data_IF_647193093339
#
_entry.id   IF_647193093339
#
_cell.length_a   1.000
_cell.length_b   1.000
_cell.length_c   1.000
_cell.angle_alpha   90.00
_cell.angle_beta   90.00
_cell.angle_gamma   90.00
#
_symmetry.space_group_name_H-M   'P 1'
#
loop_
_entity.id
_entity.type
_entity.pdbx_description
1 polymer ?
#
# COMPACT_ATOMS: atom_id res chain seq x y z
N UNK A 1 -79.55 30.29 8.24
CA UNK A 1 -79.03 28.83 9.24
C UNK A 1 -77.82 28.51 7.87
N UNK A 2 -76.90 29.30 7.75
CA UNK A 2 -76.01 28.32 7.33
C UNK A 2 -74.41 28.51 7.44
N UNK A 3 -73.38 27.42 7.36
CA UNK A 3 -72.32 27.06 7.06
C UNK A 3 -71.02 27.74 7.95
N UNK A 4 -70.75 26.87 9.11
CA UNK A 4 -69.60 26.11 9.17
C UNK A 4 -68.31 25.73 8.47
N UNK A 5 -67.35 26.48 8.39
CA UNK A 5 -65.79 25.97 7.92
C UNK A 5 -64.71 27.44 9.04
N UNK A 6 -64.54 26.49 10.05
CA UNK A 6 -63.04 26.98 10.46
C UNK A 6 -62.31 25.63 9.90
N UNK A 7 -61.35 25.57 9.51
CA UNK A 7 -59.91 25.77 9.99
C UNK A 7 -58.21 25.96 9.45
N UNK A 8 -57.41 26.88 9.83
CA UNK A 8 -56.07 26.99 9.13
C UNK A 8 -55.38 25.89 9.19
N UNK A 9 -55.43 24.80 9.39
CA UNK A 9 -54.68 23.56 10.04
C UNK A 9 -54.21 22.60 8.68
N UNK A 10 -54.52 23.27 7.57
CA UNK A 10 -54.47 22.30 6.18
C UNK A 10 -53.21 23.05 5.41
N UNK A 11 -52.75 24.02 5.64
CA UNK A 11 -51.65 24.71 5.14
C UNK A 11 -50.47 24.23 5.65
N UNK A 12 -50.14 24.13 6.99
CA UNK A 12 -48.76 23.40 7.35
C UNK A 12 -48.49 22.23 6.67
N UNK A 13 -49.06 21.19 6.68
CA UNK A 13 -48.44 19.75 6.35
C UNK A 13 -48.08 19.82 4.92
N UNK A 14 -48.73 20.79 3.94
CA UNK A 14 -47.82 20.61 2.90
C UNK A 14 -46.39 21.33 2.28
N UNK A 15 -46.35 21.58 3.16
CA UNK A 15 -44.37 22.03 2.84
C UNK A 15 -43.60 21.25 3.76
N UNK A 16 -43.78 20.13 4.20
CA UNK A 16 -43.17 19.05 4.65
C UNK A 16 -42.78 18.11 3.80
N UNK A 17 -43.40 18.15 2.99
CA UNK A 17 -43.57 16.62 1.97
C UNK A 17 -42.51 16.46 0.88
N UNK A 18 -41.69 18.00 0.41
CA UNK A 18 -41.30 18.60 -0.26
C UNK A 18 -39.52 18.28 -0.10
N UNK A 19 -39.19 18.11 0.89
CA UNK A 19 -38.18 18.11 1.13
C UNK A 19 -37.25 16.52 1.64
N UNK A 20 -37.90 15.69 1.09
CA UNK A 20 -37.34 14.27 1.37
C UNK A 20 -36.75 13.50 -0.03
N UNK A 21 -36.32 14.40 -0.79
CA UNK A 21 -35.61 13.68 -1.95
C UNK A 21 -34.33 14.50 -2.28
N UNK A 22 -33.73 15.18 -1.91
CA UNK A 22 -32.41 15.66 -1.94
C UNK A 22 -31.03 15.12 -1.19
N UNK A 23 -31.28 13.93 -0.94
CA UNK A 23 -30.06 13.20 0.32
C UNK A 23 -28.71 13.30 -1.04
N UNK A 24 -27.84 13.86 -0.93
CA UNK A 24 -27.06 13.15 -1.86
C UNK A 24 -26.45 11.80 -1.60
N UNK A 25 -25.63 11.21 -2.49
CA UNK A 25 -24.86 9.63 -1.37
C UNK A 25 -24.05 9.98 -0.60
N UNK A 26 -24.07 9.34 0.17
CA UNK A 26 -22.91 9.92 1.36
C UNK A 26 -21.95 8.89 0.45
N UNK A 27 -20.65 10.11 0.15
CA UNK A 27 -19.51 9.05 -0.13
C UNK A 27 -19.09 7.98 0.94
N UNK A 28 -19.14 7.32 1.05
CA UNK A 28 -18.57 5.86 2.24
C UNK A 28 -17.08 6.04 2.32
N UNK A 29 -16.58 6.91 3.44
CA UNK A 29 -15.14 6.68 4.06
C UNK A 29 -14.50 5.47 3.68
N UNK A 30 -13.46 5.49 3.13
CA UNK A 30 -12.82 4.43 2.90
C UNK A 30 -12.68 4.21 4.38
N UNK A 31 -12.44 2.54 4.78
CA UNK A 31 -12.52 2.41 6.33
C UNK A 31 -10.51 2.61 6.47
N UNK A 32 -10.39 3.26 7.03
CA UNK A 32 -9.02 3.13 7.38
C UNK A 32 -8.15 1.61 7.86
N UNK A 33 -7.42 1.69 6.70
CA UNK A 33 -6.43 0.23 6.79
C UNK A 33 -5.99 0.19 8.47
N UNK A 34 -6.51 -0.65 9.34
CA UNK A 34 -6.24 -0.84 10.62
C UNK A 34 -4.24 -1.32 10.40
N UNK A 35 -3.55 -0.75 10.62
CA UNK A 35 -1.99 -1.58 11.19
C UNK A 35 -2.08 -3.02 11.05
N UNK A 36 -1.50 -4.08 10.17
CA UNK A 36 -1.16 -5.17 10.17
C UNK A 36 0.40 -5.29 10.55
N UNK A 37 0.86 -6.13 12.24
CA UNK A 37 2.05 -6.32 12.64
C UNK A 37 2.79 -6.89 11.59
N UNK A 38 4.16 -6.81 11.12
CA UNK A 38 4.93 -7.58 10.85
C UNK A 38 5.21 -9.05 11.73
N UNK A 39 4.91 -9.56 11.55
CA UNK A 39 5.72 -10.66 12.54
C UNK A 39 6.83 -11.74 11.36
N UNK A 40 7.73 -12.04 11.96
CA UNK A 40 9.03 -12.71 11.28
C UNK A 40 8.55 -14.14 11.14
N UNK A 41 7.72 -14.50 10.18
CA UNK A 41 7.49 -16.36 10.04
C UNK A 41 8.69 -16.93 9.18
N UNK A 42 9.91 -16.22 8.94
CA UNK A 42 10.53 -16.57 8.52
C UNK A 42 11.77 -16.23 8.53
N UNK A 43 12.52 -15.96 9.47
CA UNK A 43 13.70 -15.75 10.31
C UNK A 43 14.63 -16.74 10.15
N UNK A 44 13.85 -17.73 10.27
CA UNK A 44 15.45 -18.88 10.46
C UNK A 44 15.84 -19.40 8.96
N UNK A 45 14.96 -18.82 7.63
CA UNK A 45 15.49 -18.66 6.46
C UNK A 45 16.54 -18.13 5.64
N UNK A 46 17.45 -18.28 4.80
CA UNK A 46 18.04 -17.18 3.68
C UNK A 46 17.65 -17.39 2.75
N UNK A 47 18.17 -16.53 2.08
CA UNK A 47 17.80 -16.44 0.78
C UNK A 47 19.25 -15.63 -0.03
N UNK A 48 19.57 -17.03 -0.78
CA UNK A 48 21.15 -16.52 -1.62
C UNK A 48 20.82 -15.95 -2.91
N UNK A 49 21.64 -14.65 -2.64
CA UNK A 49 21.45 -13.74 -4.05
C UNK A 49 22.72 -14.20 -4.74
N UNK A 50 22.49 -14.44 -6.08
CA UNK A 50 23.34 -14.86 -7.24
C UNK A 50 23.78 -13.45 -8.32
N UNK A 51 22.48 -12.59 -8.36
CA UNK A 51 22.53 -11.43 -9.55
C UNK A 51 21.75 -11.58 -10.39
N UNK A 52 21.01 -13.03 -10.91
CA UNK A 52 20.40 -13.42 -11.72
C UNK A 52 18.94 -13.96 -12.02
N UNK A 53 18.68 -14.37 -10.81
CA UNK A 53 17.43 -15.28 -10.47
C UNK A 53 16.32 -15.35 -9.13
N UNK A 54 16.37 -13.70 -8.71
CA UNK A 54 15.68 -13.41 -7.63
C UNK A 54 13.97 -13.66 -8.14
N UNK A 55 13.13 -13.99 -7.18
CA UNK A 55 11.73 -14.34 -7.72
C UNK A 55 11.01 -13.51 -6.16
N UNK A 56 9.70 -13.51 -6.91
CA UNK A 56 8.82 -12.63 -6.16
C UNK A 56 8.31 -13.46 -4.68
N UNK A 57 8.78 -14.73 -4.91
CA UNK A 57 8.38 -15.29 -3.44
C UNK A 57 9.58 -14.74 -2.64
N UNK A 58 10.58 -14.71 -2.83
CA UNK A 58 11.66 -14.60 -2.17
C UNK A 58 11.93 -13.23 -1.85
N UNK A 59 11.20 -12.44 -2.37
CA UNK A 59 11.12 -10.86 -2.06
C UNK A 59 10.07 -11.03 -1.21
N UNK A 60 9.26 -11.38 -0.75
CA UNK A 60 7.79 -11.29 -0.54
C UNK A 60 7.80 -11.75 0.95
N UNK A 61 9.34 -13.35 0.92
CA UNK A 61 9.69 -13.93 2.42
C UNK A 61 10.99 -12.49 3.14
N UNK A 62 11.43 -11.92 2.19
CA UNK A 62 12.25 -10.79 2.76
C UNK A 62 12.20 -9.68 3.65
N UNK A 63 11.18 -8.84 3.12
CA UNK A 63 10.12 -7.93 3.06
C UNK A 63 8.98 -8.11 4.00
N UNK A 64 8.46 -9.40 4.00
CA UNK A 64 7.56 -9.67 4.77
C UNK A 64 8.06 -10.66 5.98
N UNK A 65 8.46 -11.44 5.80
CA UNK A 65 8.68 -12.74 6.52
C UNK A 65 9.93 -12.67 7.26
N UNK A 66 11.00 -11.40 6.74
CA UNK A 66 12.07 -11.21 7.48
C UNK A 66 13.09 -12.24 7.17
N UNK A 67 13.18 -13.14 6.30
CA UNK A 67 14.58 -13.76 5.75
C UNK A 67 15.66 -13.43 6.05
N UNK A 68 16.84 -14.23 5.81
CA UNK A 68 18.58 -12.76 5.74
C UNK A 68 18.65 -13.33 4.34
N UNK A 69 19.38 -12.81 4.40
CA UNK A 69 20.21 -12.83 2.55
C UNK A 69 21.84 -12.76 2.63
N UNK A 70 21.85 -13.69 2.15
CA UNK A 70 23.50 -13.72 1.75
C UNK A 70 24.13 -13.26 0.06
N UNK A 71 25.02 -13.14 -0.06
CA UNK A 71 25.27 -13.33 -1.24
C UNK A 71 25.77 -14.52 -2.01
N UNK A 72 25.82 -15.35 -2.72
CA UNK A 72 27.16 -16.22 -3.12
C UNK A 72 28.18 -15.89 -3.69
N UNK A 73 28.88 -16.80 -3.25
CA UNK A 73 30.58 -16.63 -2.98
C UNK A 73 30.56 -15.97 -4.79
N UNK A 74 30.62 -16.17 -6.12
CA UNK A 74 30.61 -16.05 -7.27
C UNK A 74 30.09 -14.22 -7.25
N UNK A 75 29.16 -14.22 -6.83
CA UNK A 75 28.23 -12.65 -7.02
C UNK A 75 29.63 -11.68 -5.85
N UNK A 76 29.74 -12.47 -5.00
CA UNK A 76 30.68 -11.39 -4.60
C UNK A 76 32.19 -10.99 -4.99
N UNK A 77 32.83 -12.41 -5.53
CA UNK A 77 34.25 -12.20 -6.59
C UNK A 77 34.24 -11.28 -7.54
N UNK A 78 33.09 -11.24 -8.49
CA UNK A 78 32.44 -10.13 -9.59
C UNK A 78 32.43 -8.87 -9.13
N UNK A 79 31.66 -9.18 -7.86
CA UNK A 79 32.05 -7.31 -7.03
C UNK A 79 33.47 -7.15 -7.21
N UNK A 80 33.95 -7.68 -6.57
CA UNK A 80 35.81 -7.55 -5.97
C UNK A 80 36.59 -6.82 -7.05
N UNK A 81 36.04 -7.99 -8.18
CA UNK A 81 37.27 -7.81 -9.26
C UNK A 81 36.55 -6.54 -10.79
N UNK A 82 35.27 -6.23 -10.60
CA UNK A 82 35.05 -4.89 -11.23
C UNK A 82 35.42 -3.84 -9.93
N UNK A 83 35.41 -4.05 -8.99
CA UNK A 83 35.73 -3.01 -8.15
C UNK A 83 37.04 -2.67 -8.06
N UNK A 84 38.24 -3.71 -8.09
CA UNK A 84 39.29 -3.98 -8.62
C UNK A 84 39.92 -3.35 -10.24
N UNK A 85 38.91 -3.29 -11.16
CA UNK A 85 39.31 -2.79 -12.32
C UNK A 85 38.79 -1.07 -12.56
N UNK A 86 38.44 -0.94 -11.47
CA UNK A 86 37.73 0.76 -11.50
C UNK A 86 38.74 1.53 -10.60
N UNK A 87 39.88 0.81 -9.68
CA UNK A 87 40.68 1.44 -8.69
C UNK A 87 42.26 1.24 -10.28
N UNK A 88 42.36 0.35 -11.01
CA UNK A 88 43.45 -0.34 -12.08
C UNK A 88 43.21 1.04 -13.15
N UNK A 89 41.75 1.52 -13.71
CA UNK A 89 41.56 2.21 -14.31
C UNK A 89 41.92 3.84 -14.05
N UNK A 90 41.08 4.31 -12.45
CA UNK A 90 41.28 4.90 -12.01
C UNK A 90 43.15 5.86 -11.94
N UNK A 91 44.05 4.49 -11.64
CA UNK A 91 45.58 4.65 -11.32
C UNK A 91 45.98 4.94 -12.93
N UNK A 92 45.44 4.29 -13.86
CA UNK A 92 46.07 4.62 -15.37
C UNK A 92 45.30 6.00 -16.21
N UNK A 93 44.63 6.98 -15.32
CA UNK A 93 44.01 7.91 -15.78
C UNK A 93 43.33 7.74 -16.55
N UNK A 94 42.46 6.61 -16.74
CA UNK A 94 41.08 6.13 -17.24
C UNK A 94 39.96 6.49 -16.53
N UNK A 95 39.48 7.68 -17.18
CA UNK A 95 38.02 8.19 -16.49
C UNK A 95 37.08 8.36 -17.74
#
# INVERSE_FOLDING_TARGET
>A
MLERIAQPRIFLCALTMTLALATPPAHAFEAATTYQPIFETAAAKTVTLTGHDLTIDQVIDIARNGAKVELSPEALQRSADAYGLLLEGAAEGIT
#
